data_IF_889348185288
#
_entry.id   IF_889348185288
#
_cell.length_a   1.000
_cell.length_b   1.000
_cell.length_c   1.000
_cell.angle_alpha   90.00
_cell.angle_beta   90.00
_cell.angle_gamma   90.00
#
_symmetry.space_group_name_H-M   'P 1'
#
loop_
_entity.id
_entity.type
_entity.pdbx_description
1 polymer ?
#
# COMPACT_ATOMS: atom_id res chain seq x y z
N UNK A 1 -20.82 -16.40 6.43
CA UNK A 1 -20.95 -15.58 4.70
C UNK A 1 -20.29 -16.23 4.57
N UNK A 2 -18.78 -15.67 4.49
CA UNK A 2 -17.60 -16.07 3.48
C UNK A 2 -17.56 -17.98 3.10
N UNK A 3 -18.02 -18.47 4.13
CA UNK A 3 -18.03 -19.94 4.11
C UNK A 3 -18.74 -20.68 3.10
N UNK A 4 -20.34 -19.62 3.31
CA UNK A 4 -21.29 -20.02 2.50
C UNK A 4 -20.91 -19.75 1.10
N UNK A 5 -20.53 -18.81 0.86
CA UNK A 5 -20.30 -18.34 -0.75
C UNK A 5 -18.62 -19.39 -1.21
N UNK A 6 -18.18 -20.08 -0.64
CA UNK A 6 -16.59 -20.54 -0.78
C UNK A 6 -17.18 -20.74 -2.61
N UNK A 7 -15.81 -20.54 -3.42
CA UNK A 7 -14.70 -20.35 -2.57
C UNK A 7 -14.54 -18.82 -2.33
N UNK A 8 -13.99 -18.45 -1.65
CA UNK A 8 -14.14 -16.93 -1.15
C UNK A 8 -12.50 -16.43 -0.49
N UNK A 9 -12.11 -15.28 -0.92
CA UNK A 9 -11.15 -14.26 -0.21
C UNK A 9 -11.78 -13.17 0.78
N UNK A 10 -11.08 -13.45 1.86
CA UNK A 10 -11.16 -12.21 3.45
C UNK A 10 -10.06 -11.34 3.12
N UNK A 11 -10.18 -10.10 2.95
CA UNK A 11 -8.67 -9.63 2.91
C UNK A 11 -8.90 -8.44 4.38
N UNK A 12 -8.07 -8.04 5.49
CA UNK A 12 -7.94 -7.25 6.37
C UNK A 12 -6.76 -6.88 6.56
N UNK A 13 -6.87 -5.28 5.96
CA UNK A 13 -6.23 -4.78 6.49
C UNK A 13 -5.73 -3.86 7.99
N UNK A 14 -4.28 -3.33 8.21
CA UNK A 14 -4.06 -2.92 9.47
C UNK A 14 -4.42 -4.09 10.40
N UNK A 15 -3.95 -5.18 10.19
CA UNK A 15 -4.70 -6.23 11.20
C UNK A 15 -4.46 -6.36 12.49
N UNK A 16 -3.03 -5.53 12.81
CA UNK A 16 -2.22 -5.25 14.00
C UNK A 16 -3.34 -4.67 14.97
N UNK A 17 -4.71 -3.58 14.23
CA UNK A 17 -5.27 -2.97 15.20
C UNK A 17 -6.19 -4.08 15.43
N UNK A 18 -6.89 -4.61 15.54
CA UNK A 18 -7.36 -6.01 15.99
C UNK A 18 -7.00 -6.96 16.48
N UNK A 19 -5.67 -6.93 17.02
CA UNK A 19 -4.33 -8.19 17.02
C UNK A 19 -3.32 -7.90 17.87
N UNK A 20 -3.02 -6.88 18.00
CA UNK A 20 -2.19 -6.57 19.35
C UNK A 20 -1.83 -7.39 20.15
N UNK A 21 -0.85 -7.55 20.84
CA UNK A 21 -0.03 -7.88 21.84
C UNK A 21 -0.81 -7.83 23.18
N UNK A 22 -1.43 -8.45 24.39
CA UNK A 22 -1.59 -8.00 25.58
C UNK A 22 -0.85 -7.21 26.03
N UNK A 23 -1.00 -6.01 26.39
CA UNK A 23 -0.39 -5.18 26.65
C UNK A 23 -0.65 -3.69 27.67
N UNK A 24 -1.60 -4.16 28.50
CA UNK A 24 -2.19 -3.22 29.72
C UNK A 24 -3.46 -3.39 30.57
N UNK A 25 -4.12 -2.95 31.86
CA UNK A 25 -5.19 -2.46 32.11
C UNK A 25 -6.52 -1.77 31.12
N UNK A 26 -5.80 -1.27 30.06
CA UNK A 26 -6.57 -0.57 28.93
C UNK A 26 -7.00 -0.73 27.57
N UNK A 27 -7.10 -2.31 28.03
CA UNK A 27 -7.52 -3.00 26.47
C UNK A 27 -9.18 -2.59 26.60
N UNK A 28 -9.69 -2.34 25.83
CA UNK A 28 -11.20 -2.64 25.65
C UNK A 28 -11.95 -3.84 25.46
N UNK A 29 -12.52 -4.02 26.54
CA UNK A 29 -13.66 -5.32 26.47
C UNK A 29 -14.02 -5.79 25.00
N UNK A 30 -14.31 -4.84 24.52
CA UNK A 30 -14.85 -5.18 22.97
C UNK A 30 -13.88 -5.33 21.79
N UNK A 31 -12.37 -5.20 22.30
CA UNK A 31 -11.61 -5.24 21.31
C UNK A 31 -10.89 -7.28 21.62
N UNK A 32 -10.88 -7.43 22.93
CA UNK A 32 -10.77 -8.58 23.36
C UNK A 32 -11.74 -9.80 23.09
N UNK A 33 -13.01 -9.01 22.48
CA UNK A 33 -14.48 -10.14 22.29
C UNK A 33 -14.08 -10.05 20.55
N UNK A 34 -13.97 -8.98 20.43
CA UNK A 34 -13.67 -9.18 18.65
C UNK A 34 -12.57 -9.85 17.85
N UNK A 35 -11.31 -9.82 18.59
CA UNK A 35 -10.41 -10.77 18.59
C UNK A 35 -10.57 -12.37 18.74
N UNK A 36 -11.23 -12.37 19.84
CA UNK A 36 -11.42 -14.11 20.25
C UNK A 36 -12.92 -14.45 19.40
N UNK A 37 -13.45 -13.37 18.69
CA UNK A 37 -14.63 -14.27 17.55
C UNK A 37 -13.43 -14.26 16.40
N UNK A 38 -12.65 -13.29 16.01
CA UNK A 38 -11.97 -13.61 14.79
C UNK A 38 -10.66 -15.14 14.85
N UNK A 39 -10.10 -15.11 15.67
CA UNK A 39 -9.53 -16.71 15.94
C UNK A 39 -10.45 -17.95 15.76
N UNK A 40 -11.78 -17.49 17.08
CA UNK A 40 -12.69 -18.87 16.45
C UNK A 40 -12.98 -18.83 15.01
N UNK A 41 -13.84 -18.05 14.54
CA UNK A 41 -13.78 -17.82 12.93
C UNK A 41 -13.03 -18.75 12.17
N UNK A 42 -11.66 -18.07 12.47
CA UNK A 42 -10.22 -18.75 11.39
C UNK A 42 -10.00 -20.16 11.76
N UNK A 43 -10.33 -20.54 13.01
CA UNK A 43 -10.23 -21.94 13.09
C UNK A 43 -11.17 -22.81 12.57
N UNK A 44 -12.50 -22.40 11.91
CA UNK A 44 -13.72 -22.97 11.67
C UNK A 44 -13.22 -23.06 9.65
N UNK A 45 -12.46 -22.11 9.37
CA UNK A 45 -11.81 -22.37 8.17
C UNK A 45 -10.85 -23.57 7.83
N UNK A 46 -11.01 -23.99 6.62
CA UNK A 46 -10.85 -25.42 6.20
C UNK A 46 -11.16 -27.33 6.96
N UNK A 47 -12.33 -26.31 8.03
CA UNK A 47 -12.93 -28.17 8.47
C UNK A 47 -13.75 -28.79 7.52
N UNK A 48 -13.82 -28.17 6.33
CA UNK A 48 -14.77 -28.61 5.05
C UNK A 48 -13.57 -28.40 3.79
N UNK A 49 -13.45 -30.20 2.94
CA UNK A 49 -12.47 -29.68 2.17
C UNK A 49 -13.13 -28.86 0.96
N UNK A 50 -13.81 -29.22 0.66
CA UNK A 50 -14.96 -28.27 -0.35
C UNK A 50 -15.38 -26.92 -0.78
N UNK A 51 -15.02 -26.38 1.05
CA UNK A 51 -14.86 -25.22 0.56
C UNK A 51 -13.98 -24.30 1.44
N UNK A 52 -13.23 -23.46 0.07
CA UNK A 52 -11.97 -22.72 0.53
C UNK A 52 -12.16 -21.58 0.70
N UNK A 53 -11.76 -20.92 1.89
CA UNK A 53 -11.96 -19.57 2.45
C UNK A 53 -10.65 -19.29 2.67
N UNK A 54 -9.79 -18.40 1.75
CA UNK A 54 -8.20 -17.51 2.14
C UNK A 54 -8.58 -16.35 3.00
N UNK A 55 -7.70 -16.03 3.78
CA UNK A 55 -8.13 -15.07 4.66
C UNK A 55 -6.14 -14.64 4.79
N UNK A 56 -6.41 -13.28 4.01
CA UNK A 56 -4.95 -12.10 3.73
C UNK A 56 -4.94 -10.82 5.02
N UNK A 57 -4.11 -10.68 5.59
CA UNK A 57 -3.73 -9.77 6.80
C UNK A 57 -2.83 -9.32 6.08
N UNK A 58 -3.02 -7.69 6.15
CA UNK A 58 -1.74 -6.96 5.92
C UNK A 58 -1.48 -5.98 7.04
N UNK A 59 -0.31 -6.27 7.70
CA UNK A 59 0.21 -5.16 8.78
C UNK A 59 1.82 -4.52 8.25
N UNK A 60 1.74 -3.24 9.21
CA UNK A 60 3.02 -2.52 9.32
C UNK A 60 3.74 -3.15 10.01
N UNK A 61 3.37 -3.46 11.34
CA UNK A 61 3.69 -3.83 12.45
C UNK A 61 3.62 -5.78 13.01
N UNK A 62 4.70 -6.37 12.59
CA UNK A 62 4.08 -7.69 12.20
C UNK A 62 4.79 -8.57 13.71
N UNK A 63 5.49 -7.35 14.38
CA UNK A 63 5.87 -8.12 15.76
C UNK A 63 4.34 -7.67 16.81
N UNK A 64 4.10 -6.53 16.56
CA UNK A 64 2.65 -6.57 17.67
C UNK A 64 2.17 -7.57 17.48
N UNK A 65 1.93 -8.41 16.61
CA UNK A 65 0.30 -9.43 16.42
C UNK A 65 1.05 -10.48 17.28
N UNK A 66 -0.09 -10.67 18.18
CA UNK A 66 -0.15 -11.27 19.19
C UNK A 66 0.23 -13.20 18.60
N UNK A 67 0.48 -13.92 19.74
CA UNK A 67 0.83 -15.16 19.08
C UNK A 67 -0.51 -16.32 18.76
N UNK A 68 -1.28 -15.63 18.86
CA UNK A 68 -2.34 -16.53 18.30
C UNK A 68 -2.64 -16.40 17.34
N UNK A 69 -2.97 -15.22 17.10
CA UNK A 69 -3.31 -15.13 15.45
C UNK A 69 -1.59 -15.27 14.54
N UNK A 70 -0.61 -14.67 15.20
CA UNK A 70 0.86 -15.19 13.95
C UNK A 70 0.28 -16.69 13.88
N UNK A 71 -0.23 -17.67 14.78
CA UNK A 71 -0.32 -19.00 14.56
C UNK A 71 -1.26 -19.52 13.61
N UNK A 72 -1.89 -18.98 13.10
CA UNK A 72 -3.01 -18.87 12.30
C UNK A 72 -2.59 -18.64 10.94
N UNK A 73 -1.92 -17.66 11.10
CA UNK A 73 -1.19 -16.90 9.77
C UNK A 73 -0.20 -17.20 9.76
N UNK A 74 -0.14 -18.58 9.26
CA UNK A 74 1.03 -19.40 8.64
C UNK A 74 2.10 -18.82 7.53
N UNK A 75 1.29 -18.67 6.57
CA UNK A 75 2.01 -18.19 5.40
C UNK A 75 2.47 -16.50 5.44
N UNK A 76 3.31 -15.91 5.26
CA UNK A 76 4.30 -15.03 5.84
C UNK A 76 5.26 -14.20 4.47
N UNK A 77 4.51 -13.13 3.89
CA UNK A 77 5.96 -12.87 2.87
C UNK A 77 5.54 -11.10 3.13
N UNK A 78 6.87 -11.09 3.12
CA UNK A 78 7.77 -9.77 3.50
C UNK A 78 7.79 -9.18 2.05
N UNK A 79 7.07 -7.93 2.17
CA UNK A 79 7.33 -7.18 1.22
C UNK A 79 8.40 -5.52 1.41
N UNK A 80 9.62 -5.77 0.74
CA UNK A 80 10.79 -5.00 1.02
C UNK A 80 10.16 -3.23 0.20
N UNK A 81 10.65 -2.73 0.20
CA UNK A 81 10.79 -1.51 -0.37
C UNK A 81 11.58 -1.68 -2.21
N UNK A 82 10.64 -1.18 -2.82
CA UNK A 82 11.18 -1.67 -4.02
C UNK A 82 12.99 -1.56 -4.59
N UNK A 83 13.41 -2.62 -5.23
CA UNK A 83 14.50 -2.61 -5.99
C UNK A 83 14.61 -1.34 -6.83
N UNK A 84 16.13 -1.25 -7.52
CA UNK A 84 16.12 -0.60 -8.49
C UNK A 84 15.49 -0.94 -9.61
N UNK A 85 15.29 -2.59 -10.04
CA UNK A 85 14.39 -2.82 -11.51
C UNK A 85 12.82 -2.35 -11.06
N UNK A 86 12.39 -2.77 -9.60
CA UNK A 86 11.18 -2.29 -9.32
C UNK A 86 10.85 -1.09 -9.64
N UNK A 87 11.70 0.24 -9.06
CA UNK A 87 11.43 1.71 -9.25
C UNK A 87 11.28 1.58 -10.67
N UNK A 88 11.74 1.37 -11.47
CA UNK A 88 11.82 1.40 -13.02
C UNK A 88 10.22 0.94 -13.64
N UNK A 89 9.48 -0.10 -13.04
CA UNK A 89 8.76 -0.38 -13.50
C UNK A 89 7.75 0.27 -12.86
N UNK A 90 7.69 0.77 -11.56
CA UNK A 90 6.56 1.41 -10.98
C UNK A 90 6.62 2.62 -11.41
N UNK A 91 7.94 3.73 -11.84
CA UNK A 91 7.93 4.96 -12.85
C UNK A 91 7.57 4.95 -14.25
N UNK A 92 7.58 3.80 -14.78
CA UNK A 92 6.97 3.43 -16.06
C UNK A 92 5.48 3.56 -15.58
N UNK A 93 4.58 2.41 -14.98
CA UNK A 93 3.23 2.38 -14.42
C UNK A 93 2.42 3.92 -14.21
N UNK A 94 3.49 4.61 -13.28
CA UNK A 94 2.80 6.06 -13.21
C UNK A 94 2.87 7.05 -13.97
N UNK A 95 3.65 6.93 -15.36
CA UNK A 95 3.97 7.84 -16.36
C UNK A 95 3.63 7.42 -17.22
N UNK A 96 2.49 5.93 -16.84
CA UNK A 96 2.00 5.73 -18.66
C UNK A 96 0.77 6.87 -18.89
N UNK A 97 0.12 7.48 -18.52
CA UNK A 97 -0.89 8.14 -18.94
C UNK A 97 -0.39 9.72 -18.68
N UNK A 98 0.92 10.04 -18.62
CA UNK A 98 1.93 11.15 -18.81
C UNK A 98 2.33 11.40 -20.59
N UNK A 99 2.34 12.74 -20.99
CA UNK A 99 3.29 13.21 -21.99
C UNK A 99 4.84 12.88 -21.69
N UNK A 100 5.54 12.09 -21.45
CA UNK A 100 7.01 12.50 -21.49
C UNK A 100 7.41 13.06 -22.71
N UNK A 101 8.90 13.59 -22.39
CA UNK A 101 10.16 14.20 -23.02
C UNK A 101 10.97 12.91 -23.23
N UNK A 102 11.43 13.11 -24.62
CA UNK A 102 12.63 11.93 -24.78
C UNK A 102 13.82 11.55 -24.31
N UNK A 103 13.98 12.64 -23.41
CA UNK A 103 15.15 12.64 -22.47
C UNK A 103 14.76 12.14 -20.89
N UNK A 104 13.48 11.71 -21.12
CA UNK A 104 13.05 10.63 -19.28
C UNK A 104 14.20 9.58 -19.80
N UNK A 105 15.25 9.56 -18.29
CA UNK A 105 15.35 8.18 -18.35
C UNK A 105 15.52 7.71 -16.85
N UNK A 106 14.44 6.40 -16.89
CA UNK A 106 14.06 5.79 -15.72
C UNK A 106 15.29 5.29 -14.76
N UNK A 107 16.18 4.78 -15.73
CA UNK A 107 17.25 4.45 -14.95
C UNK A 107 18.29 5.26 -14.01
N UNK A 108 18.39 6.42 -14.93
CA UNK A 108 19.05 7.48 -14.10
C UNK A 108 18.27 8.03 -12.89
N UNK A 109 16.97 8.13 -12.68
CA UNK A 109 15.60 8.48 -11.76
C UNK A 109 16.16 7.50 -11.03
N UNK A 110 16.06 6.07 -11.28
CA UNK A 110 15.47 4.70 -9.97
C UNK A 110 17.29 5.06 -9.04
N UNK A 111 18.44 5.17 -10.01
CA UNK A 111 19.70 5.33 -9.26
C UNK A 111 19.75 6.31 -7.95
N UNK A 112 19.16 7.54 -9.01
CA UNK A 112 18.96 9.05 -8.24
C UNK A 112 18.03 8.89 -6.69
N UNK A 113 17.15 7.73 -6.79
CA UNK A 113 16.33 7.26 -5.72
C UNK A 113 16.96 6.43 -4.53
N UNK A 114 17.66 5.90 -5.23
CA UNK A 114 18.47 4.30 -4.36
C UNK A 114 19.21 5.39 -2.95
N UNK A 115 19.08 4.65 -1.63
CA UNK A 115 19.38 5.13 -0.19
C UNK A 115 18.79 6.03 0.61
N UNK A 116 17.49 6.00 -0.73
CA UNK A 116 16.09 7.22 0.23
C UNK A 116 14.71 6.43 0.59
N UNK A 117 14.64 5.39 0.83
CA UNK A 117 14.17 4.65 0.98
C UNK A 117 12.45 4.77 0.59
N UNK A 118 12.30 4.99 -0.24
CA UNK A 118 11.33 5.52 -1.08
C UNK A 118 10.05 4.24 -1.24
N UNK A 119 9.03 4.43 -0.72
CA UNK A 119 8.13 3.54 -1.23
C UNK A 119 7.22 3.88 -2.41
N UNK A 120 6.39 2.30 -2.47
CA UNK A 120 5.92 2.84 -3.72
C UNK A 120 4.45 4.03 -4.15
N UNK A 121 4.53 4.38 -2.86
CA UNK A 121 3.93 5.31 -2.20
C UNK A 121 4.38 6.70 -2.87
N UNK A 122 5.65 6.72 -2.49
CA UNK A 122 6.59 7.98 -2.74
C UNK A 122 6.37 8.35 -3.95
N UNK A 123 7.01 6.83 -4.65
CA UNK A 123 7.36 7.23 -6.42
C UNK A 123 6.38 7.56 -6.99
N UNK A 124 5.11 7.33 -6.47
CA UNK A 124 3.60 7.96 -7.10
C UNK A 124 3.86 9.06 -6.87
N UNK A 125 3.90 9.59 -5.79
CA UNK A 125 4.28 10.93 -5.22
C UNK A 125 4.91 11.25 -5.99
N UNK A 126 6.52 11.57 -6.28
CA UNK A 126 7.24 11.97 -7.30
C UNK A 126 6.59 12.03 -8.01
N UNK A 127 6.06 11.37 -9.33
CA UNK A 127 5.59 11.40 -10.62
C UNK A 127 5.12 12.28 -10.57
N UNK A 128 3.56 12.64 -9.13
CA UNK A 128 2.46 13.47 -9.51
C UNK A 128 3.31 14.84 -9.51
N UNK A 129 4.17 14.83 -8.77
CA UNK A 129 4.75 17.01 -8.35
C UNK A 129 5.26 16.66 -9.15
N UNK A 130 6.25 16.50 -9.63
CA UNK A 130 7.06 16.51 -11.32
C UNK A 130 5.65 17.04 -12.31
N UNK A 131 4.35 16.41 -12.62
CA UNK A 131 3.35 16.81 -13.29
C UNK A 131 3.01 17.78 -13.17
N UNK A 132 2.88 18.11 -12.04
CA UNK A 132 1.91 19.49 -11.87
C UNK A 132 3.21 20.67 -11.68
N UNK A 133 4.46 20.46 -10.92
CA UNK A 133 5.66 21.71 -11.19
C UNK A 133 5.12 21.95 -13.05
N UNK A 134 5.31 21.19 -13.66
CA UNK A 134 5.15 21.51 -15.09
C UNK A 134 3.88 22.32 -15.53
N UNK A 135 2.72 22.09 -15.12
CA UNK A 135 1.32 22.69 -15.02
C UNK A 135 1.89 23.76 -15.03
N UNK A 136 2.48 24.19 -13.13
CA UNK A 136 2.69 25.59 -12.74
C UNK A 136 3.30 26.23 -13.30
N UNK A 137 4.69 25.74 -13.92
CA UNK A 137 5.46 26.31 -14.94
C UNK A 137 4.08 27.20 -16.11
N UNK A 138 3.64 26.28 -17.03
CA UNK A 138 3.13 26.45 -18.31
C UNK A 138 2.16 27.96 -17.53
N UNK A 139 0.81 27.68 -16.42
CA UNK A 139 0.14 28.96 -16.25
C UNK A 139 1.02 30.07 -15.82
N UNK A 140 2.08 30.28 -15.59
CA UNK A 140 2.91 31.73 -15.14
C UNK A 140 3.09 32.10 -16.69
N UNK A 141 3.99 30.91 -17.60
CA UNK A 141 3.64 31.86 -19.00
C UNK A 141 3.13 32.13 -19.44
N UNK A 142 1.42 31.43 -19.44
CA UNK A 142 0.46 31.72 -19.73
C UNK A 142 0.30 33.32 -19.36
N UNK A 143 0.01 33.97 -18.14
CA UNK A 143 -0.10 34.67 -17.68
C UNK A 143 1.02 35.88 -17.68
N UNK A 144 1.75 35.68 -18.06
CA UNK A 144 3.01 36.80 -18.35
C UNK A 144 3.04 37.05 -19.80
N UNK A 145 2.59 35.94 -21.04
CA UNK A 145 1.89 36.55 -22.05
C UNK A 145 0.40 37.35 -22.45
N UNK A 146 -0.18 37.33 -21.85
CA UNK A 146 -1.39 37.82 -21.16
C UNK A 146 -1.10 39.15 -20.83
N UNK A 147 0.19 39.33 -20.00
CA UNK A 147 0.56 40.59 -19.43
C UNK A 147 1.17 41.63 -20.44
N UNK A 148 1.52 40.75 -21.35
CA UNK A 148 2.49 41.41 -22.28
C UNK A 148 2.00 41.86 -23.92
N UNK A 149 0.58 41.29 -23.93
CA UNK A 149 -0.49 41.53 -25.23
C UNK A 149 -1.55 42.82 -24.92
N UNK A 150 -1.46 42.64 -23.90
CA UNK A 150 -2.60 43.86 -22.84
C UNK A 150 -1.94 44.89 -22.90
N UNK A 151 -0.60 45.07 -22.67
CA UNK A 151 0.52 46.10 -22.39
C UNK A 151 0.97 47.00 -23.66
N UNK A 152 0.36 46.47 -25.11
CA UNK A 152 0.94 46.42 -26.21
C UNK A 152 -0.25 47.40 -27.16
#
# INVERSE_FOLDING_TARGET
MARHYAPSTIFIDEIDTLCEQRGGSQEHEASRRAKGMLLTQMDGVGVDQDKIVMVLGATNRPWDIDEAMRRRLEKRIYIPLPAHDDRIVLLKINTASLRLSSDVNFEVISRSLEGHYYSGADVTSLVRDAAMMTMRRFMKQVDRKALKENAA
#
